data_IF_457543646327
#
_entry.id   IF_457543646327
#
_cell.length_a   1.000
_cell.length_b   1.000
_cell.length_c   1.000
_cell.angle_alpha   90.00
_cell.angle_beta   90.00
_cell.angle_gamma   90.00
#
_symmetry.space_group_name_H-M   'P 1'
#
loop_
_entity.id
_entity.type
_entity.pdbx_description
1 polymer ?
#
# COMPACT_ATOMS: atom_id res chain seq x y z
N UNK A 1 5.63 0.08 9.58
CA UNK A 1 5.21 -0.05 8.41
C UNK A 1 5.70 -0.94 7.18
N UNK A 2 6.53 -0.72 6.81
CA UNK A 2 7.46 -1.33 5.69
C UNK A 2 7.29 -2.44 5.68
N UNK A 3 7.42 -3.70 6.51
CA UNK A 3 7.41 -5.46 6.62
C UNK A 3 5.67 -5.45 7.00
N UNK A 4 5.00 -4.40 7.16
CA UNK A 4 3.25 -4.83 7.15
C UNK A 4 2.44 -4.37 5.72
N UNK A 5 3.31 -3.69 5.16
CA UNK A 5 3.11 -3.35 3.72
C UNK A 5 3.37 -4.35 2.88
N UNK A 6 4.76 -5.09 3.15
CA UNK A 6 5.59 -6.07 2.58
C UNK A 6 5.09 -7.23 2.74
N UNK A 7 4.36 -7.56 3.65
CA UNK A 7 3.88 -9.13 4.01
C UNK A 7 2.23 -9.09 3.40
N UNK A 8 1.43 -7.94 3.51
CA UNK A 8 -0.09 -7.62 2.90
C UNK A 8 0.18 -7.99 1.47
N UNK A 9 1.43 -7.27 0.54
CA UNK A 9 1.53 -7.52 -0.86
C UNK A 9 1.99 -9.03 -1.04
N UNK A 10 2.43 -9.27 -0.08
CA UNK A 10 2.70 -11.44 -0.49
C UNK A 10 1.59 -12.21 -0.11
N UNK A 11 0.47 -12.08 1.19
CA UNK A 11 -0.73 -12.30 0.76
C UNK A 11 -1.44 -12.04 0.28
N UNK A 12 -1.84 -10.88 -0.65
CA UNK A 12 -2.52 -10.80 -1.89
C UNK A 12 -2.44 -11.78 -2.88
N UNK A 13 -0.96 -12.02 -2.96
CA UNK A 13 -0.42 -13.05 -4.29
C UNK A 13 -0.34 -11.81 -5.27
N UNK A 14 -0.45 -10.77 -5.16
CA UNK A 14 -0.20 -9.19 -6.11
C UNK A 14 1.38 -9.36 -7.02
N UNK A 15 2.15 -9.85 -6.51
CA UNK A 15 3.24 -9.46 -7.54
C UNK A 15 4.00 -11.34 -7.61
N UNK A 16 4.68 -11.16 -9.33
CA UNK A 16 5.21 -12.36 -9.54
C UNK A 16 6.73 -12.88 -9.22
N UNK A 17 6.88 -11.58 -8.16
CA UNK A 17 8.71 -11.77 -7.28
C UNK A 17 8.54 -11.99 -6.00
N UNK A 18 9.45 -11.87 -5.06
CA UNK A 18 9.61 -12.42 -3.74
C UNK A 18 9.51 -10.63 -3.43
N UNK A 19 9.22 -10.64 -2.31
CA UNK A 19 9.17 -8.98 -1.71
C UNK A 19 10.36 -8.38 -1.13
N UNK A 20 11.82 -9.36 -0.55
CA UNK A 20 12.83 -8.80 -0.62
C UNK A 20 13.68 -8.37 -2.13
N UNK A 21 12.99 -8.68 -3.34
CA UNK A 21 13.59 -8.74 -4.34
C UNK A 21 12.85 -7.28 -4.87
N UNK A 22 11.66 -6.83 -4.05
CA UNK A 22 11.29 -5.50 -4.28
C UNK A 22 11.71 -4.02 -3.43
N UNK A 23 12.74 -3.15 -4.33
CA UNK A 23 13.24 -2.15 -3.86
C UNK A 23 11.81 -1.05 -3.47
N UNK A 24 11.65 -0.27 -1.88
CA UNK A 24 10.74 0.32 -1.55
C UNK A 24 10.30 1.51 -2.34
N UNK A 25 10.90 1.89 -4.07
CA UNK A 25 11.03 2.77 -4.33
C UNK A 25 10.26 2.46 -5.92
N UNK A 26 10.34 0.83 -6.22
CA UNK A 26 9.92 0.60 -7.15
C UNK A 26 8.71 0.50 -7.63
N UNK A 27 8.51 0.34 -9.01
CA UNK A 27 6.74 0.91 -9.31
C UNK A 27 5.94 -0.76 -8.88
N UNK A 28 5.44 -0.66 -8.54
CA UNK A 28 4.29 -2.16 -8.15
C UNK A 28 3.60 -2.23 -9.42
N UNK A 29 3.43 -1.30 -9.49
CA UNK A 29 2.33 -2.10 -11.16
C UNK A 29 3.40 -1.96 -12.13
N UNK A 30 4.56 -1.53 -12.72
CA UNK A 30 5.25 -2.22 -13.35
C UNK A 30 6.20 -3.80 -12.87
N UNK A 31 5.89 -4.14 -12.04
CA UNK A 31 6.43 -5.34 -11.27
C UNK A 31 5.37 -6.19 -11.32
N UNK A 32 3.95 -5.60 -11.34
CA UNK A 32 2.85 -6.56 -12.08
C UNK A 32 1.51 -6.53 -10.86
N UNK A 33 1.90 -5.26 -10.14
CA UNK A 33 0.34 -5.17 -9.54
C UNK A 33 -1.02 -4.82 -10.39
N UNK A 34 -2.10 -5.61 -10.07
CA UNK A 34 -3.08 -5.64 -11.01
C UNK A 34 -4.17 -4.96 -9.86
N UNK A 35 -5.48 -3.86 -10.96
CA UNK A 35 -5.88 -3.02 -10.69
C UNK A 35 -6.67 -4.07 -8.68
N UNK A 36 -7.74 -5.24 -9.71
CA UNK A 36 -7.85 -5.74 -8.53
C UNK A 36 -6.74 -6.25 -6.94
N UNK A 37 -6.02 -6.34 -7.51
CA UNK A 37 -4.78 -6.99 -6.09
C UNK A 37 -4.63 -5.68 -5.15
N UNK A 38 -4.41 -4.26 -6.00
CA UNK A 38 -4.34 -2.97 -5.75
C UNK A 38 -5.50 -2.56 -4.60
N UNK A 39 -6.90 -3.27 -4.80
CA UNK A 39 -8.00 -2.68 -4.33
C UNK A 39 -7.99 -3.72 -2.85
N UNK A 40 -7.85 -5.69 -2.71
CA UNK A 40 -7.12 -6.07 -1.84
C UNK A 40 -6.47 -5.64 -0.76
N UNK A 41 -5.34 -5.22 -1.68
CA UNK A 41 -4.42 -4.33 -0.93
C UNK A 41 -4.48 -3.09 -0.08
N UNK A 42 -5.41 -2.07 -0.52
CA UNK A 42 -6.13 -1.55 -0.05
C UNK A 42 -6.64 -1.99 1.52
N UNK A 43 -7.72 -2.44 1.33
CA UNK A 43 -8.57 -3.49 2.40
C UNK A 43 -7.80 -3.90 3.52
N UNK A 44 -6.85 -4.31 2.79
CA UNK A 44 -5.74 -5.12 4.27
C UNK A 44 -4.75 -3.83 4.53
N UNK A 45 -4.84 -3.00 4.61
CA UNK A 45 -4.19 -2.01 4.83
C UNK A 45 -4.88 -1.46 5.99
N UNK A 46 -6.22 -0.85 5.34
CA UNK A 46 -7.36 -0.19 6.43
C UNK A 46 -7.57 -0.85 7.47
N UNK A 47 -7.30 -2.21 6.96
CA UNK A 47 -7.78 -3.10 8.88
C UNK A 47 -6.36 -3.18 9.35
N UNK A 48 -5.22 -3.17 8.82
CA UNK A 48 -3.96 -3.56 9.91
C UNK A 48 -3.91 -2.29 10.08
N UNK A 49 -4.00 -1.11 9.87
CA UNK A 49 -3.51 0.37 10.63
C UNK A 49 -5.02 0.68 10.85
N UNK A 50 -5.93 0.12 10.98
CA UNK A 50 -7.19 0.57 11.33
C UNK A 50 -7.60 2.28 11.08
N UNK A 51 -7.50 2.15 9.68
CA UNK A 51 -7.34 3.76 9.04
C UNK A 51 -8.53 3.01 7.74
N UNK A 52 -9.18 4.34 7.24
CA UNK A 52 -10.05 4.43 6.13
C UNK A 52 -9.19 5.62 4.92
N UNK A 53 -8.69 4.73 3.79
CA UNK A 53 -8.27 6.00 2.70
C UNK A 53 -9.65 6.90 2.33
N UNK A 54 -9.16 8.70 2.27
CA UNK A 54 -10.11 9.29 1.60
C UNK A 54 -9.93 9.13 0.25
N UNK A 55 -11.20 9.62 -0.60
CA UNK A 55 -11.33 9.41 -1.86
C UNK A 55 -10.33 9.95 -2.65
N UNK A 56 -9.76 11.04 -1.82
CA UNK A 56 -8.94 11.84 -2.91
C UNK A 56 -7.26 11.04 -2.78
N UNK A 57 -7.34 9.94 -2.21
CA UNK A 57 -5.71 9.48 -1.83
C UNK A 57 -6.32 7.67 -2.14
N UNK A 58 -7.45 7.91 -2.79
CA UNK A 58 -7.78 6.24 -3.61
C UNK A 58 -8.07 6.60 -5.05
N UNK A 59 -6.11 6.37 -5.62
CA UNK A 59 -5.55 6.61 -6.70
C UNK A 59 -4.61 5.98 -6.83
N UNK A 60 -4.04 5.76 -8.13
CA UNK A 60 -3.03 4.45 -8.56
C UNK A 60 -1.40 5.31 -7.69
N UNK A 61 -1.71 6.57 -8.28
CA UNK A 61 -0.56 7.14 -7.72
C UNK A 61 -0.35 6.97 -5.96
N UNK A 62 -1.24 6.71 -5.00
CA UNK A 62 -0.75 6.25 -3.87
C UNK A 62 -0.32 4.77 -3.55
N UNK A 63 -0.81 3.90 -4.61
CA UNK A 63 -0.02 2.62 -4.76
C UNK A 63 0.99 2.34 -5.77
N UNK A 64 1.66 3.19 -5.84
CA UNK A 64 2.48 3.19 -6.94
C UNK A 64 3.93 2.20 -6.29
N UNK A 65 4.14 2.51 -5.00
CA UNK A 65 5.43 2.07 -4.58
C UNK A 65 4.91 1.47 -3.21
N UNK A 66 6.33 1.30 -2.33
CA UNK A 66 6.03 1.19 -0.68
C UNK A 66 5.85 2.56 -0.34
N UNK A 67 6.92 2.68 -0.83
CA UNK A 67 7.36 4.22 -0.01
C UNK A 67 5.94 5.35 -0.46
N UNK A 68 5.23 5.16 -1.31
CA UNK A 68 3.84 5.81 -1.75
C UNK A 68 2.98 5.84 -0.96
N UNK A 69 2.66 3.99 -0.39
CA UNK A 69 1.89 3.71 0.40
C UNK A 69 2.33 4.14 1.58
N UNK A 70 3.94 4.00 2.31
CA UNK A 70 3.71 4.74 3.32
C UNK A 70 3.83 5.87 3.59
N UNK A 71 3.58 6.63 2.70
CA UNK A 71 3.84 8.08 2.58
C UNK A 71 1.75 8.79 3.13
N UNK A 72 1.28 7.21 2.13
CA UNK A 72 -0.18 7.92 2.12
C UNK A 72 -1.04 7.37 3.66
N UNK A 73 -0.33 6.29 4.11
CA UNK A 73 -0.82 5.69 5.62
C UNK A 73 -0.19 6.77 6.68
N UNK A 74 1.11 7.70 6.44
CA UNK A 74 1.28 8.29 7.51
C UNK A 74 0.47 9.94 7.55
N UNK A 75 0.15 10.01 6.08
CA UNK A 75 -0.74 11.22 6.37
C UNK A 75 -2.22 11.01 6.40
N UNK A 76 -2.95 9.50 6.68
CA UNK A 76 -3.62 8.99 7.04
C UNK A 76 -3.69 9.31 8.80
N UNK A 77 -2.89 8.66 9.08
CA UNK A 77 -2.03 8.42 10.38
C UNK A 77 -2.51 10.06 11.34
N UNK A 78 -1.50 10.77 10.55
CA UNK A 78 -1.30 12.38 11.04
C UNK A 78 -2.62 13.13 11.18
N UNK A 79 -3.74 12.71 10.18
CA UNK A 79 -4.86 13.67 10.34
C UNK A 79 -5.64 13.68 11.60
N UNK A 80 -5.79 11.73 12.03
CA UNK A 80 -6.39 11.21 13.27
C UNK A 80 -5.69 11.99 14.53
N UNK A 81 -4.31 12.29 14.41
CA UNK A 81 -4.03 13.11 15.68
C UNK A 81 -3.91 14.65 15.60
N UNK A 82 -5.10 15.05 14.85
CA UNK A 82 -5.09 16.26 14.75
C UNK A 82 -6.68 16.72 15.49
N UNK A 83 -6.47 17.30 16.66
CA UNK A 83 -7.79 16.92 17.51
C UNK A 83 -8.65 18.54 17.51
#
# INVERSE_FOLDING_TARGET
MNETIRDLLAKCGALPITMDQIADDADLYAAGLSSFASVQLMLGIEEAFDIEFPDNLLNRKSFASIVAIEKTVGMILNSRKVV
#
